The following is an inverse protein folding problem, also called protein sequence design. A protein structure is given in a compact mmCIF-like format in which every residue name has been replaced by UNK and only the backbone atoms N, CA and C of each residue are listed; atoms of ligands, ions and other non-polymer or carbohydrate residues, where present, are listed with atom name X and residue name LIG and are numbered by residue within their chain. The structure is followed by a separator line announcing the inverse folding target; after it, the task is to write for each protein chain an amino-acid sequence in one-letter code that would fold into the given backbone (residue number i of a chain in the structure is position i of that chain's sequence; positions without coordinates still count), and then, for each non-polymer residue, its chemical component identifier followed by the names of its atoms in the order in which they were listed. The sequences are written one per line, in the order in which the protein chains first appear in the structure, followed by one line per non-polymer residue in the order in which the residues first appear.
data_IF_836754468459
#
_entry.id   IF_836754468459
#
_cell.length_a   1.000
_cell.length_b   1.000
_cell.length_c   1.000
_cell.angle_alpha   90.00
_cell.angle_beta   90.00
_cell.angle_gamma   90.00
#
_symmetry.space_group_name_H-M   'P 1'
#
loop_
_entity.id
_entity.type
_entity.pdbx_description
1 polymer ?
#
# COMPACT_ATOMS: atom_id res chain seq x y z
N UNK A 1 0.53 20.36 -56.58
CA UNK A 1 -0.33 20.80 -55.18
C UNK A 1 0.05 20.08 -54.24
N UNK A 2 0.31 20.90 -53.47
CA UNK A 2 0.80 20.35 -51.90
C UNK A 2 0.27 21.10 -51.18
N UNK A 3 -0.81 20.44 -50.41
CA UNK A 3 -1.34 20.27 -48.82
C UNK A 3 -2.07 18.75 -48.12
N UNK A 4 -1.83 18.56 -47.28
CA UNK A 4 -1.63 18.82 -45.79
C UNK A 4 -1.10 17.74 -45.00
N UNK A 5 -0.08 17.55 -43.95
CA UNK A 5 -0.34 16.69 -43.04
C UNK A 5 -1.45 16.74 -41.91
N UNK A 6 -1.88 15.66 -41.46
CA UNK A 6 -2.95 16.05 -40.54
C UNK A 6 -2.16 16.13 -39.12
N UNK A 7 -2.99 16.67 -38.35
CA UNK A 7 -2.50 17.29 -36.83
C UNK A 7 -2.20 15.64 -36.21
N UNK A 8 -1.42 15.76 -35.15
CA UNK A 8 -0.91 14.82 -34.27
C UNK A 8 -2.11 14.66 -33.37
N UNK A 9 -3.22 13.30 -33.39
CA UNK A 9 -3.92 12.58 -32.23
C UNK A 9 -3.45 12.90 -30.95
N UNK A 10 -4.38 13.23 -29.82
CA UNK A 10 -4.15 13.79 -28.67
C UNK A 10 -3.47 11.89 -28.61
N UNK A 11 -2.11 11.62 -28.33
CA UNK A 11 -1.65 10.74 -27.70
C UNK A 11 -2.08 10.21 -26.29
N UNK A 12 -2.72 9.17 -26.64
CA UNK A 12 -3.44 7.92 -25.60
C UNK A 12 -1.69 7.88 -25.07
N UNK A 13 -2.41 8.47 -23.57
CA UNK A 13 -1.37 8.47 -22.52
C UNK A 13 -1.49 7.17 -21.99
N UNK A 14 -0.27 6.27 -21.92
CA UNK A 14 -0.02 5.18 -22.01
C UNK A 14 -1.35 3.90 -20.91
N UNK A 15 -1.83 3.41 -21.84
CA UNK A 15 -2.50 2.37 -21.37
C UNK A 15 -1.47 2.08 -19.83
N UNK A 16 -2.22 2.01 -18.47
CA UNK A 16 -1.40 1.83 -17.72
C UNK A 16 -1.45 0.56 -17.31
N UNK A 17 -0.20 -0.50 -17.91
CA UNK A 17 -0.41 -1.58 -18.22
C UNK A 17 -0.66 -2.26 -16.37
N UNK A 18 -1.50 -2.97 -16.86
CA UNK A 18 -2.50 -3.16 -15.00
C UNK A 18 -0.94 -4.07 -14.16
N UNK A 19 -0.63 -2.92 -13.61
CA UNK A 19 0.77 -3.61 -12.62
C UNK A 19 -0.35 -4.50 -11.59
N UNK A 20 0.09 -5.31 -11.01
CA UNK A 20 -0.90 -6.17 -9.89
C UNK A 20 -0.79 -5.35 -8.65
N UNK A 21 -2.10 -4.99 -8.22
CA UNK A 21 -2.21 -3.95 -7.47
C UNK A 21 -1.64 -3.70 -6.04
N UNK A 22 -1.12 -2.92 -5.63
CA UNK A 22 -0.27 -2.79 -4.37
C UNK A 22 -0.80 -3.07 -3.08
N UNK A 23 -2.29 -2.98 -2.98
CA UNK A 23 -2.70 -3.09 -1.64
C UNK A 23 -4.14 -3.87 -2.01
N UNK A 24 -5.07 -4.60 -1.32
CA UNK A 24 -5.92 -5.36 -1.70
C UNK A 24 -6.96 -5.23 -0.13
N UNK A 25 -8.17 -4.78 -0.68
CA UNK A 25 -9.40 -4.85 0.39
C UNK A 25 -9.56 -6.34 0.63
N UNK A 26 -9.69 -6.68 2.28
CA UNK A 26 -9.95 -7.64 2.47
C UNK A 26 -11.35 -7.45 3.12
N UNK A 27 -11.89 -6.83 3.46
CA UNK A 27 -12.90 -7.14 3.66
C UNK A 27 -13.83 -5.33 3.25
N UNK A 28 -15.21 -5.93 2.60
CA UNK A 28 -16.23 -4.53 1.91
C UNK A 28 -16.29 -4.16 0.98
N UNK A 29 -16.75 -3.01 0.61
CA UNK A 29 -17.16 -2.84 -0.91
C UNK A 29 -17.01 -1.37 -1.08
N UNK A 30 -16.01 -0.75 -1.07
CA UNK A 30 -15.88 0.54 -0.94
C UNK A 30 -15.70 1.37 -2.05
N UNK A 31 -16.35 2.44 -2.35
CA UNK A 31 -16.43 3.69 -3.85
C UNK A 31 -14.84 3.77 -3.97
N UNK A 32 -14.90 4.17 -5.31
CA UNK A 32 -13.30 4.88 -5.94
C UNK A 32 -12.65 6.07 -5.02
N UNK A 33 -13.86 7.10 -4.25
CA UNK A 33 -13.54 8.22 -3.92
C UNK A 33 -12.68 7.70 -2.47
N UNK A 34 -13.47 7.05 -1.50
CA UNK A 34 -13.18 6.44 -0.34
C UNK A 34 -11.73 5.72 -0.11
N UNK A 35 -11.49 5.05 -1.46
CA UNK A 35 -10.06 4.16 -1.59
C UNK A 35 -9.10 5.88 -1.76
N UNK A 36 -9.46 6.30 -2.98
CA UNK A 36 -8.89 7.78 -3.04
C UNK A 36 -8.31 8.72 -1.40
N UNK A 37 -9.39 8.88 -0.91
CA UNK A 37 -9.01 9.54 0.60
C UNK A 37 -7.82 9.01 1.47
N UNK A 38 -8.17 7.35 1.35
CA UNK A 38 -7.60 7.13 2.65
C UNK A 38 -5.96 6.60 1.81
N UNK A 39 -5.86 6.76 0.89
CA UNK A 39 -4.79 6.90 0.02
C UNK A 39 -3.68 7.81 0.01
N UNK A 40 -4.34 8.85 0.04
CA UNK A 40 -4.15 10.42 0.36
C UNK A 40 -3.48 10.29 1.36
N UNK A 41 -4.28 9.79 2.78
CA UNK A 41 -3.85 9.77 4.17
C UNK A 41 -3.03 8.73 4.64
N UNK A 42 -2.61 7.72 4.21
CA UNK A 42 -1.49 7.09 4.06
C UNK A 42 -0.44 7.30 3.44
N UNK A 43 -0.70 8.24 2.19
CA UNK A 43 0.87 8.78 1.95
C UNK A 43 1.48 10.18 2.93
N UNK A 44 0.14 11.18 3.25
CA UNK A 44 0.66 11.60 4.43
C UNK A 44 1.08 11.67 5.26
N UNK A 45 1.12 10.69 6.16
CA UNK A 45 1.51 9.36 7.21
C UNK A 45 3.23 9.07 6.85
N UNK A 46 3.26 8.97 5.43
CA UNK A 46 4.33 7.65 5.17
C UNK A 46 6.01 9.19 4.86
N UNK A 47 5.58 9.83 5.66
CA UNK A 47 7.05 10.67 5.68
C UNK A 47 8.25 10.34 6.53
N UNK A 48 9.18 10.47 6.40
CA UNK A 48 10.27 10.02 6.13
C UNK A 48 10.75 9.32 8.14
N UNK A 49 10.38 8.16 8.37
CA UNK A 49 10.33 7.60 9.37
C UNK A 49 11.95 7.03 9.51
N UNK A 50 12.79 7.25 10.29
CA UNK A 50 13.92 6.63 10.54
C UNK A 50 13.82 5.27 10.70
N UNK A 51 14.33 5.24 9.82
CA UNK A 51 14.37 2.89 9.61
C UNK A 51 14.84 2.61 10.87
N UNK A 52 13.93 1.57 12.09
CA UNK A 52 14.26 1.01 12.99
C UNK A 52 15.08 -0.07 12.53
N UNK A 53 15.64 -0.02 13.68
CA UNK A 53 17.06 -1.34 13.23
C UNK A 53 16.29 -2.43 13.33
N UNK A 54 16.91 -3.37 12.12
CA UNK A 54 16.26 -4.81 11.76
C UNK A 54 16.59 -5.43 13.66
N UNK A 55 16.05 -6.02 13.98
CA UNK A 55 15.34 -7.32 14.34
C UNK A 55 15.22 -8.04 15.68
N UNK A 56 13.65 -8.72 15.24
CA UNK A 56 13.68 -9.42 16.15
C UNK A 56 12.34 -10.81 15.25
N UNK A 57 13.51 -11.73 14.75
CA UNK A 57 13.26 -12.80 14.04
C UNK A 57 11.47 -12.95 13.58
N UNK A 58 10.84 -13.38 12.79
CA UNK A 58 9.91 -13.71 12.18
C UNK A 58 9.33 -15.13 12.92
N UNK A 59 10.05 -15.89 13.34
CA UNK A 59 9.96 -17.33 14.17
C UNK A 59 9.22 -16.64 15.58
N UNK A 60 9.85 -15.82 16.12
CA UNK A 60 9.20 -15.50 17.67
C UNK A 60 7.91 -15.12 17.69
N UNK A 61 7.50 -14.37 16.44
CA UNK A 61 5.78 -14.02 16.10
C UNK A 61 5.19 -15.16 15.37
N UNK A 62 5.72 -15.93 14.64
CA UNK A 62 4.35 -17.10 14.38
C UNK A 62 4.75 -18.06 15.72
N UNK A 63 5.89 -17.72 16.77
CA UNK A 63 5.52 -18.88 17.24
C UNK A 63 4.30 -18.58 18.78
N UNK A 64 4.09 -17.14 18.68
CA UNK A 64 3.33 -16.73 19.52
C UNK A 64 1.96 -16.77 19.17
N UNK A 65 1.72 -16.58 17.36
CA UNK A 65 -0.19 -16.99 16.73
C UNK A 65 -0.09 -18.86 17.01
N UNK A 66 0.75 -19.50 16.92
CA UNK A 66 0.80 -20.74 17.25
C UNK A 66 -0.16 -20.85 18.72
N UNK A 67 0.63 -20.37 19.32
CA UNK A 67 0.61 -20.46 20.67
C UNK A 67 -0.50 -19.71 21.71
N UNK A 68 -0.97 -19.32 20.70
CA UNK A 68 -3.02 -18.02 20.67
C UNK A 68 -2.14 -17.29 21.85
N UNK A 69 -1.04 -16.90 22.06
CA UNK A 69 -0.88 -15.69 23.58
C UNK A 69 -1.73 -14.26 23.04
N UNK A 70 -2.51 -13.77 24.06
CA UNK A 70 -3.16 -12.49 23.84
C UNK A 70 -2.07 -11.67 23.68
N UNK A 71 -2.12 -10.60 22.49
CA UNK A 71 -1.68 -9.71 22.33
C UNK A 71 -1.26 -9.06 23.87
N UNK A 72 -0.38 -7.90 24.35
CA UNK A 72 -0.34 -7.60 25.18
C UNK A 72 -0.76 -6.01 24.57
N UNK A 73 -1.49 -5.30 25.31
CA UNK A 73 -2.40 -4.76 24.95
C UNK A 73 -1.35 -3.37 24.83
N UNK A 74 -1.21 -2.20 24.29
CA UNK A 74 -0.79 -0.87 24.36
C UNK A 74 -0.18 -0.40 23.42
N UNK A 75 0.13 1.26 23.11
CA UNK A 75 0.50 1.88 21.93
C UNK A 75 1.62 1.46 21.53
N UNK A 76 1.70 0.81 19.97
CA UNK A 76 2.98 0.77 19.22
C UNK A 76 2.99 -1.04 19.19
N UNK A 77 2.13 -1.61 20.09
CA UNK A 77 1.66 -3.76 20.39
C UNK A 77 2.07 -3.78 18.45
N UNK A 78 1.63 -3.14 18.39
CA UNK A 78 1.31 -4.01 16.81
C UNK A 78 2.48 -4.06 15.40
N UNK A 79 3.79 -2.55 16.55
CA UNK A 79 4.98 -2.47 15.86
C UNK A 79 5.76 -3.94 15.92
N UNK A 80 5.29 -5.11 17.09
CA UNK A 80 6.22 -6.09 17.41
C UNK A 80 5.06 -7.16 16.69
N UNK A 81 4.34 -6.55 15.82
CA UNK A 81 3.76 -7.69 14.47
C UNK A 81 4.45 -7.85 13.46
N UNK A 82 5.46 -6.32 13.47
CA UNK A 82 6.11 -6.23 11.81
C UNK A 82 7.11 -7.09 11.85
N UNK A 83 6.98 -8.62 11.35
CA UNK A 83 8.06 -9.40 11.12
C UNK A 83 8.06 -9.51 9.73
#
# INVERSE_FOLDING_TARGET
MISTPGAPEPAEAPDAAVAAPLLSVVKGQPNAEELAALAAVVLSLSGESPAPARTASVRHWVRRQQLRLAPTPGPGAWKRSQG
#
